data_IF_160587189954
#
_entry.id   IF_160587189954
#
_cell.length_a   1.000
_cell.length_b   1.000
_cell.length_c   1.000
_cell.angle_alpha   90.00
_cell.angle_beta   90.00
_cell.angle_gamma   90.00
#
_symmetry.space_group_name_H-M   'P 1'
#
loop_
_entity.id
_entity.type
_entity.pdbx_description
1 polymer ?
#
# COMPACT_ATOMS: atom_id res chain seq x y z
N UNK A 1 16.11 20.20 3.11
CA UNK A 1 15.04 19.07 3.60
C UNK A 1 14.53 20.16 5.19
N UNK A 2 13.50 19.28 5.53
CA UNK A 2 13.37 19.88 7.36
C UNK A 2 13.80 18.91 8.28
N UNK A 3 14.26 19.21 9.39
CA UNK A 3 14.23 18.60 10.71
C UNK A 3 13.28 18.57 11.45
N UNK A 4 13.05 16.98 10.91
CA UNK A 4 11.86 16.32 11.56
C UNK A 4 12.33 16.15 13.55
N UNK A 5 13.34 16.29 13.88
CA UNK A 5 13.41 16.65 15.04
C UNK A 5 12.67 18.01 16.08
N UNK A 6 12.31 18.56 14.87
CA UNK A 6 11.41 19.83 15.70
C UNK A 6 10.00 19.71 16.09
N UNK A 7 9.31 19.56 17.33
CA UNK A 7 8.17 19.57 17.26
C UNK A 7 7.31 20.59 16.20
N UNK A 8 7.52 21.45 16.08
CA UNK A 8 6.81 22.72 14.91
C UNK A 8 6.46 21.75 13.70
N UNK A 9 7.84 21.55 13.16
CA UNK A 9 7.99 20.92 11.62
C UNK A 9 7.01 19.79 11.51
N UNK A 10 6.93 18.84 12.93
CA UNK A 10 5.77 17.52 13.03
C UNK A 10 4.55 17.84 12.68
N UNK A 11 4.28 18.91 13.83
CA UNK A 11 3.06 19.31 13.43
C UNK A 11 2.61 20.11 12.54
N UNK A 12 3.57 20.65 11.68
CA UNK A 12 2.75 21.46 10.17
C UNK A 12 2.90 20.06 9.30
N UNK A 13 3.54 19.27 9.39
CA UNK A 13 3.43 17.92 8.20
C UNK A 13 2.72 17.25 8.71
N UNK A 14 1.73 17.31 9.74
CA UNK A 14 0.70 16.34 10.73
C UNK A 14 -0.37 15.67 8.97
N UNK A 15 -0.80 14.74 9.44
CA UNK A 15 -2.10 14.26 8.39
C UNK A 15 -3.14 14.52 9.30
N UNK A 16 -4.21 15.12 8.36
CA UNK A 16 -5.35 15.49 9.26
C UNK A 16 -6.21 14.25 8.51
N UNK A 17 -7.07 14.29 9.23
CA UNK A 17 -8.36 13.23 8.70
C UNK A 17 -9.60 14.42 9.60
N UNK A 18 -10.53 14.45 8.02
CA UNK A 18 -11.44 15.10 8.06
C UNK A 18 -12.73 14.01 8.31
N UNK A 19 -13.25 14.37 9.01
CA UNK A 19 -14.61 13.21 9.29
C UNK A 19 -15.92 13.87 9.47
N UNK A 20 -15.92 14.93 8.61
CA UNK A 20 -17.14 16.20 8.19
C UNK A 20 -18.03 15.09 6.97
N UNK A 21 -17.36 14.56 6.01
CA UNK A 21 -18.44 13.44 5.45
C UNK A 21 -18.47 12.69 6.25
N UNK A 22 -18.68 11.99 7.62
CA UNK A 22 -19.25 11.47 7.94
C UNK A 22 -20.15 11.60 9.21
N UNK A 23 -20.07 12.96 9.73
CA UNK A 23 -20.43 13.39 11.27
C UNK A 23 -21.93 14.86 10.64
N UNK A 24 -21.62 15.26 9.24
CA UNK A 24 -22.30 16.57 8.67
C UNK A 24 -23.42 16.74 9.25
N UNK A 25 -24.48 17.35 9.65
CA UNK A 25 -26.33 17.27 9.56
C UNK A 25 -26.80 16.60 8.03
N UNK A 26 -26.19 17.62 7.04
CA UNK A 26 -26.55 17.27 5.64
C UNK A 26 -26.85 15.67 5.04
N UNK A 27 -26.12 15.01 5.96
CA UNK A 27 -25.90 13.99 5.70
C UNK A 27 -27.42 12.72 6.51
N UNK A 28 -28.02 13.47 7.11
CA UNK A 28 -29.53 13.38 7.49
C UNK A 28 -29.39 11.49 8.44
N UNK A 29 -29.98 10.56 7.75
CA UNK A 29 -30.12 9.84 8.92
C UNK A 29 -28.48 8.93 8.12
N UNK A 30 -28.08 8.82 7.10
CA UNK A 30 -26.71 8.81 7.62
C UNK A 30 -25.81 8.88 8.23
N UNK A 31 -25.84 9.88 8.96
CA UNK A 31 -24.80 11.24 10.15
C UNK A 31 -24.49 9.71 10.55
N UNK A 32 -23.39 9.57 11.49
CA UNK A 32 -22.45 8.85 12.36
C UNK A 32 -23.00 9.56 13.55
N UNK A 33 -23.98 9.28 14.63
CA UNK A 33 -24.34 9.97 15.80
C UNK A 33 -23.23 9.95 16.83
N UNK A 34 -22.38 10.87 17.21
CA UNK A 34 -21.32 11.12 18.28
C UNK A 34 -21.89 10.37 19.51
N UNK A 35 -23.48 10.19 19.70
CA UNK A 35 -23.26 9.23 20.91
C UNK A 35 -23.38 7.81 20.42
N UNK A 36 -23.44 7.40 19.61
CA UNK A 36 -23.22 6.16 18.42
C UNK A 36 -21.25 5.64 18.65
N UNK A 37 -20.90 6.27 18.26
CA UNK A 37 -19.44 6.12 18.82
C UNK A 37 -19.02 6.29 20.16
N UNK A 38 -19.84 6.94 21.14
CA UNK A 38 -19.20 7.02 22.54
C UNK A 38 -20.44 5.67 22.90
N UNK A 39 -21.01 5.06 22.65
CA UNK A 39 -21.66 3.69 22.24
C UNK A 39 -20.52 2.35 22.55
N UNK A 40 -19.87 3.10 21.68
CA UNK A 40 -18.40 1.84 21.14
C UNK A 40 -17.53 2.14 22.09
N UNK A 41 -17.23 3.14 22.90
CA UNK A 41 -16.03 3.60 23.47
C UNK A 41 -15.40 2.54 24.74
N UNK A 42 -16.33 1.72 25.55
CA UNK A 42 -16.12 0.71 26.04
C UNK A 42 -14.70 -0.55 25.28
N UNK A 43 -15.57 -1.02 24.19
CA UNK A 43 -15.09 -1.51 23.24
C UNK A 43 -13.73 -1.12 22.54
N UNK A 44 -14.36 0.21 21.91
CA UNK A 44 -12.85 0.61 21.79
C UNK A 44 -11.09 0.64 22.78
N UNK A 45 -11.64 1.10 23.63
CA UNK A 45 -10.47 0.72 24.54
C UNK A 45 -10.40 -0.40 25.35
N UNK A 46 -11.03 -1.49 25.37
CA UNK A 46 -10.58 -3.19 24.98
C UNK A 46 -10.02 -3.27 24.00
N UNK A 47 -10.11 -3.13 22.75
CA UNK A 47 -9.47 -3.18 21.10
C UNK A 47 -7.86 -2.77 21.37
N UNK A 48 -7.89 -1.38 21.86
CA UNK A 48 -7.03 -0.54 22.31
C UNK A 48 -5.99 -1.45 23.03
N UNK A 49 -6.40 -1.31 24.26
CA UNK A 49 -5.71 -2.33 25.38
C UNK A 49 -4.83 -3.30 24.59
N UNK A 50 -5.74 -4.25 24.04
CA UNK A 50 -5.39 -5.59 23.47
C UNK A 50 -4.51 -5.59 22.79
N UNK A 51 -4.55 -4.53 21.74
CA UNK A 51 -3.30 -4.29 20.36
C UNK A 51 -1.98 -4.27 21.00
N UNK A 52 -2.43 -3.25 22.17
CA UNK A 52 -1.01 -2.80 23.19
C UNK A 52 -0.17 -3.97 23.74
N UNK A 53 -1.70 -4.48 24.22
CA UNK A 53 -0.83 -5.89 25.39
C UNK A 53 0.25 -6.80 24.21
N UNK A 54 -0.44 -7.00 23.16
CA UNK A 54 0.13 -7.96 22.05
C UNK A 54 1.16 -7.91 21.50
N UNK A 55 1.11 -6.53 21.49
CA UNK A 55 2.40 -5.62 20.65
C UNK A 55 3.65 -5.45 21.69
N UNK A 56 3.19 -5.33 22.88
CA UNK A 56 4.07 -5.59 24.38
C UNK A 56 4.57 -6.94 25.07
N UNK A 57 4.30 -7.96 24.45
CA UNK A 57 4.22 -9.53 24.72
C UNK A 57 5.38 -9.71 23.10
N UNK A 58 5.17 -8.95 21.74
CA UNK A 58 6.18 -9.10 20.74
C UNK A 58 5.42 -9.97 19.85
N UNK A 59 3.90 -10.29 19.78
CA UNK A 59 2.85 -10.58 19.13
C UNK A 59 2.69 -10.12 17.47
N UNK A 60 3.15 -8.82 17.68
CA UNK A 60 2.37 -7.83 16.77
C UNK A 60 3.84 -7.04 16.19
N UNK A 61 4.87 -8.25 15.27
CA UNK A 61 6.08 -7.51 14.78
C UNK A 61 6.29 -6.51 13.93
N UNK A 62 4.62 -6.14 13.65
CA UNK A 62 4.67 -5.17 12.36
C UNK A 62 4.74 -3.73 13.45
N UNK A 63 4.63 -4.06 14.48
CA UNK A 63 4.40 -2.27 15.31
C UNK A 63 5.86 -1.76 15.55
N UNK A 64 6.17 -3.93 16.38
CA UNK A 64 7.35 -3.92 17.52
C UNK A 64 8.83 -3.65 16.17
N UNK A 65 8.85 -3.38 14.98
CA UNK A 65 9.62 -3.29 14.05
C UNK A 65 10.23 -2.06 14.07
N UNK A 66 9.28 -1.34 13.81
CA UNK A 66 9.49 0.51 13.97
C UNK A 66 11.01 1.03 14.99
N UNK A 67 10.92 -0.01 16.08
CA UNK A 67 11.34 0.57 17.15
C UNK A 67 13.26 -0.06 16.93
N UNK A 68 12.77 -1.14 16.43
CA UNK A 68 14.05 -1.96 15.82
C UNK A 68 15.27 -0.91 14.92
N UNK A 69 16.38 -0.97 15.40
CA UNK A 69 17.09 -0.15 14.58
C UNK A 69 18.40 -1.44 13.84
N UNK A 70 18.00 -2.79 14.11
CA UNK A 70 19.12 -3.54 13.30
C UNK A 70 18.59 -3.67 11.88
N UNK A 71 19.50 -3.79 11.17
CA UNK A 71 19.34 -4.01 10.04
C UNK A 71 19.03 -2.56 8.85
N UNK A 72 19.36 -1.32 9.59
CA UNK A 72 18.45 -0.03 9.31
C UNK A 72 20.84 -0.14 8.79
N UNK A 73 21.41 -0.08 9.50
CA UNK A 73 22.43 0.35 9.17
C UNK A 73 23.33 -0.84 8.03
N UNK A 74 22.84 -1.74 7.68
CA UNK A 74 22.78 -2.82 6.92
C UNK A 74 22.25 -2.46 5.09
N UNK A 75 21.19 -1.52 5.86
CA UNK A 75 20.19 -1.23 4.25
C UNK A 75 21.14 0.12 4.03
N UNK A 76 20.98 0.87 4.50
CA UNK A 76 22.04 1.73 4.03
C UNK A 76 23.36 1.79 3.26
N UNK A 77 24.13 1.08 3.96
CA UNK A 77 25.63 0.74 3.55
C UNK A 77 25.20 0.27 2.25
N UNK A 78 24.50 -0.78 2.09
CA UNK A 78 24.41 -1.85 0.96
C UNK A 78 23.69 -0.82 -0.13
N UNK A 79 22.59 0.20 0.34
CA UNK A 79 22.44 1.02 -0.54
C UNK A 79 23.14 2.32 -1.14
N UNK A 80 24.32 2.30 -0.20
CA UNK A 80 24.96 3.82 -1.06
C UNK A 80 25.78 2.90 -1.79
N UNK A 81 26.28 1.33 -1.57
CA UNK A 81 27.11 0.71 -2.45
C UNK A 81 26.36 0.52 -3.95
N UNK A 82 25.18 0.25 -4.17
CA UNK A 82 24.33 0.01 -4.98
C UNK A 82 24.14 1.43 -5.72
N UNK A 83 23.69 2.73 -4.81
CA UNK A 83 23.90 3.97 -5.65
C UNK A 83 25.18 4.10 -6.62
N UNK A 84 26.34 4.02 -5.56
CA UNK A 84 27.71 4.36 -6.36
C UNK A 84 27.96 2.91 -7.69
N UNK A 85 27.40 1.64 -7.68
CA UNK A 85 28.22 1.04 -8.56
C UNK A 85 27.02 0.84 -9.73
N UNK A 86 25.52 1.46 -9.29
CA UNK A 86 24.35 0.93 -10.70
C UNK A 86 23.94 2.22 -10.80
N UNK A 87 23.18 2.64 -12.01
CA UNK A 87 22.30 3.72 -12.10
C UNK A 87 20.68 3.79 -12.49
N UNK A 88 20.36 2.56 -12.40
CA UNK A 88 19.20 1.98 -12.20
C UNK A 88 19.50 0.76 -10.66
N UNK A 89 17.78 0.54 -10.45
CA UNK A 89 17.49 -0.26 -9.36
C UNK A 89 16.10 -0.92 -10.00
N UNK A 90 16.03 -2.33 -10.66
CA UNK A 90 14.74 -3.07 -10.77
C UNK A 90 14.09 -3.43 -9.23
N UNK A 91 13.67 -3.16 -8.76
CA UNK A 91 12.69 -4.14 -7.83
C UNK A 91 11.76 -4.89 -8.69
N UNK A 92 11.98 -6.40 -8.39
CA UNK A 92 11.52 -7.28 -8.99
C UNK A 92 10.46 -8.18 -7.37
N UNK A 93 9.50 -8.24 -7.80
CA UNK A 93 8.44 -8.72 -6.91
C UNK A 93 6.64 -8.32 -6.76
N UNK A 94 6.24 -8.93 -6.73
CA UNK A 94 4.73 -8.50 -6.82
C UNK A 94 3.90 -8.15 -4.99
N UNK A 95 2.61 -7.23 -5.78
CA UNK A 95 1.59 -6.83 -4.81
C UNK A 95 2.09 -5.98 -3.95
N UNK A 96 1.80 -6.19 -2.53
CA UNK A 96 2.05 -5.21 -1.37
C UNK A 96 3.57 -4.53 -1.27
N UNK A 97 4.71 -5.39 -1.18
CA UNK A 97 5.34 -5.05 -1.07
C UNK A 97 6.12 -4.20 -2.31
N UNK A 98 5.59 -4.57 -3.42
CA UNK A 98 6.35 -3.43 -4.68
C UNK A 98 5.45 -2.33 -4.96
N UNK A 99 4.42 -2.71 -3.94
CA UNK A 99 3.52 -1.57 -4.02
C UNK A 99 3.78 -0.16 -3.43
N UNK A 100 4.11 -0.62 -1.80
CA UNK A 100 4.51 0.77 -0.57
C UNK A 100 5.94 1.00 -1.45
N UNK A 101 6.86 -0.41 -1.77
CA UNK A 101 8.54 0.44 -2.21
C UNK A 101 8.07 1.41 -3.51
N UNK A 102 6.98 1.10 -4.15
CA UNK A 102 6.42 2.11 -5.37
C UNK A 102 5.82 3.32 -4.89
N UNK A 103 5.06 3.00 -3.67
CA UNK A 103 4.69 4.39 -3.32
C UNK A 103 5.57 5.23 -2.36
N UNK A 104 6.30 4.37 -1.86
CA UNK A 104 7.98 5.09 -1.34
C UNK A 104 8.09 6.02 -2.54
N UNK A 105 8.77 5.20 -3.21
CA UNK A 105 10.03 6.27 -4.31
C UNK A 105 9.09 6.97 -5.22
N UNK A 106 8.02 6.95 -6.07
CA UNK A 106 7.68 7.88 -6.64
C UNK A 106 7.46 8.99 -6.28
N UNK A 107 7.36 9.47 -4.86
CA UNK A 107 6.84 10.81 -4.60
C UNK A 107 8.38 11.44 -4.58
N UNK A 108 9.41 11.43 -5.43
CA UNK A 108 10.42 12.19 -5.48
C UNK A 108 11.34 11.99 -6.59
N UNK A 109 12.46 13.11 -6.33
CA UNK A 109 12.93 13.14 -8.16
C UNK A 109 14.10 12.08 -7.51
N UNK A 110 14.94 11.02 -8.04
CA UNK A 110 16.05 10.06 -7.41
C UNK A 110 17.01 10.50 -8.15
N UNK A 111 18.06 10.03 -7.73
CA UNK A 111 19.78 9.97 -8.10
C UNK A 111 19.67 8.80 -8.86
N UNK A 112 19.41 7.98 -7.91
CA UNK A 112 18.89 6.15 -8.86
C UNK A 112 18.03 6.12 -9.21
N UNK A 113 17.50 5.47 -10.76
CA UNK A 113 16.42 5.31 -11.16
C UNK A 113 15.77 4.23 -10.62
N UNK A 114 14.97 4.13 -10.07
CA UNK A 114 14.22 2.87 -9.47
C UNK A 114 13.31 2.45 -9.78
N UNK A 115 13.07 1.30 -10.91
CA UNK A 115 11.83 0.88 -11.88
C UNK A 115 11.31 -0.43 -10.80
N UNK A 116 10.25 -1.02 -11.84
CA UNK A 116 9.38 -1.45 -10.81
C UNK A 116 9.05 -2.80 -11.76
N UNK A 117 9.84 -4.33 -11.90
CA UNK A 117 8.89 -5.69 -12.58
C UNK A 117 7.83 -6.62 -12.17
N UNK A 118 7.15 -5.64 -11.62
CA UNK A 118 5.67 -6.20 -11.04
C UNK A 118 4.45 -7.06 -11.84
N UNK A 119 4.71 -6.87 -13.05
CA UNK A 119 4.10 -8.01 -13.63
C UNK A 119 4.80 -8.51 -14.57
N UNK A 120 4.17 -10.32 -14.85
CA UNK A 120 4.95 -11.35 -15.30
C UNK A 120 4.30 -11.45 -17.24
N UNK A 121 3.36 -10.60 -17.46
CA UNK A 121 3.33 -9.90 -18.72
C UNK A 121 4.22 -10.46 -19.94
N UNK A 122 4.86 -11.24 -20.18
CA UNK A 122 6.09 -10.95 -21.16
C UNK A 122 6.21 -9.83 -22.15
N UNK A 123 5.02 -8.98 -22.56
CA UNK A 123 5.34 -7.73 -23.06
C UNK A 123 5.94 -6.97 -22.18
N UNK A 124 5.19 -6.96 -20.86
CA UNK A 124 5.00 -5.74 -20.14
C UNK A 124 7.09 -6.30 -19.51
N UNK A 125 7.39 -7.12 -19.22
CA UNK A 125 8.52 -7.49 -18.77
C UNK A 125 9.44 -7.83 -19.15
N UNK A 126 9.14 -8.13 -20.88
CA UNK A 126 10.21 -7.77 -22.19
C UNK A 126 10.66 -6.64 -22.27
N UNK A 127 9.61 -5.67 -22.36
CA UNK A 127 9.56 -4.29 -23.40
C UNK A 127 10.71 -3.49 -21.68
N UNK A 128 10.30 -3.78 -20.42
CA UNK A 128 10.94 -3.45 -19.54
C UNK A 128 12.81 -3.58 -19.37
N UNK A 129 12.84 -4.79 -19.93
CA UNK A 129 14.29 -5.43 -19.97
C UNK A 129 15.45 -4.80 -21.02
N UNK A 130 14.38 -4.68 -22.19
CA UNK A 130 14.63 -4.02 -23.51
C UNK A 130 15.31 -2.77 -23.08
N UNK A 131 14.90 -1.95 -22.33
CA UNK A 131 15.09 -0.78 -22.05
C UNK A 131 15.98 -0.39 -21.50
N UNK A 132 17.08 -1.55 -20.56
CA UNK A 132 17.85 -1.28 -19.46
C UNK A 132 19.30 -2.22 -20.34
N UNK A 133 20.34 -1.18 -19.67
CA UNK A 133 21.83 -1.42 -20.15
C UNK A 133 21.91 -2.19 -18.68
N UNK A 134 21.83 -3.79 -18.96
CA UNK A 134 22.16 -4.47 -17.90
C UNK A 134 23.38 -4.37 -17.30
N UNK A 135 24.44 -3.76 -17.68
CA UNK A 135 26.08 -3.34 -17.24
C UNK A 135 26.15 -2.43 -16.09
N UNK A 136 24.87 -1.98 -15.56
CA UNK A 136 24.56 -0.55 -14.86
C UNK A 136 23.45 -0.72 -13.81
N UNK A 137 22.68 -1.50 -13.93
CA UNK A 137 21.95 -2.39 -13.41
C UNK A 137 21.82 -3.70 -12.56
N UNK A 138 21.27 -2.91 -11.76
CA UNK A 138 20.82 -3.61 -10.48
C UNK A 138 19.30 -4.52 -10.19
N UNK A 139 19.22 -5.85 -9.48
CA UNK A 139 17.91 -6.15 -9.17
C UNK A 139 17.72 -6.62 -8.17
N UNK A 140 16.59 -5.86 -7.56
CA UNK A 140 16.75 -6.60 -5.94
C UNK A 140 14.90 -7.24 -6.22
N UNK A 141 15.30 -8.68 -5.79
CA UNK A 141 14.25 -9.56 -5.78
C UNK A 141 14.07 -9.53 -4.41
N UNK A 142 12.90 -9.62 -4.15
CA UNK A 142 12.03 -9.28 -2.74
C UNK A 142 10.46 -10.37 -2.73
N UNK A 143 11.10 -11.28 -1.95
CA UNK A 143 9.40 -12.71 -1.63
C UNK A 143 10.19 -12.56 -0.24
N UNK A 144 9.33 -12.53 0.94
CA UNK A 144 9.51 -13.08 1.74
C UNK A 144 9.37 -14.85 1.96
N UNK A 145 8.38 -15.31 1.54
CA UNK A 145 8.40 -16.64 1.07
C UNK A 145 9.64 -17.48 0.46
N UNK A 146 10.11 -16.81 -0.58
CA UNK A 146 11.22 -16.78 -0.93
C UNK A 146 10.78 -18.17 -2.07
N UNK A 147 9.29 -18.22 -2.09
CA UNK A 147 8.70 -19.04 -2.78
C UNK A 147 7.68 -18.50 -3.89
N UNK A 148 7.61 -17.35 -3.94
CA UNK A 148 6.38 -16.30 -4.68
C UNK A 148 6.89 -16.86 -6.24
N UNK A 149 5.92 -17.77 -6.71
CA UNK A 149 6.34 -18.12 -8.44
C UNK A 149 6.19 -16.95 -9.40
N UNK A 150 6.00 -16.18 -9.26
CA UNK A 150 5.80 -15.14 -10.27
C UNK A 150 7.12 -14.36 -10.04
N UNK A 151 7.65 -13.96 -9.03
CA UNK A 151 9.02 -13.42 -8.40
C UNK A 151 10.30 -14.66 -8.69
N UNK A 152 9.92 -15.82 -8.56
CA UNK A 152 10.70 -17.02 -9.00
C UNK A 152 11.28 -16.80 -9.97
N UNK A 153 9.93 -16.59 -11.28
CA UNK A 153 10.23 -16.81 -12.84
C UNK A 153 10.70 -15.27 -13.08
N UNK A 154 10.70 -14.57 -13.21
CA UNK A 154 11.30 -13.01 -12.91
C UNK A 154 12.68 -13.27 -12.43
N UNK A 155 13.35 -13.57 -11.38
CA UNK A 155 14.20 -13.69 -11.01
C UNK A 155 14.96 -14.56 -11.98
N UNK A 156 14.64 -16.13 -12.02
CA UNK A 156 15.20 -16.94 -13.25
C UNK A 156 15.96 -16.32 -14.37
N UNK A 157 14.72 -15.66 -14.87
CA UNK A 157 15.23 -15.02 -16.24
C UNK A 157 16.07 -13.99 -15.99
N UNK A 158 16.00 -13.32 -15.04
CA UNK A 158 17.04 -11.79 -14.78
C UNK A 158 18.52 -12.37 -14.81
N UNK A 159 18.82 -13.63 -13.73
CA UNK A 159 19.64 -14.16 -13.71
C UNK A 159 20.49 -14.91 -14.45
N UNK A 160 19.78 -15.63 -15.30
CA UNK A 160 20.19 -16.28 -16.66
C UNK A 160 20.41 -15.10 -17.66
N UNK A 161 19.88 -13.77 -17.98
CA UNK A 161 20.36 -13.02 -18.63
C UNK A 161 21.69 -12.16 -17.98
N UNK A 162 21.85 -11.86 -16.30
CA UNK A 162 22.86 -11.30 -16.50
C UNK A 162 24.16 -12.22 -16.82
N UNK A 163 23.75 -13.76 -15.99
CA UNK A 163 24.65 -14.52 -15.98
C UNK A 163 25.69 -14.98 -17.80
N UNK A 164 24.70 -14.83 -19.22
CA UNK A 164 24.75 -14.94 -20.59
C UNK A 164 25.90 -13.56 -20.52
N UNK A 165 25.36 -12.34 -20.14
CA UNK A 165 25.82 -10.91 -20.71
C UNK A 165 27.53 -10.36 -20.01
N UNK A 166 27.34 -10.91 -18.62
CA UNK A 166 28.36 -10.84 -17.47
C UNK A 166 29.41 -11.81 -17.47
N UNK A 167 28.82 -12.27 -17.19
CA UNK A 167 29.39 -13.61 -17.17
C UNK A 167 29.44 -14.03 -15.52
N UNK A 168 30.04 -15.45 -15.30
CA UNK A 168 30.06 -16.03 -13.29
C UNK A 168 30.39 -15.18 -12.32
N UNK A 169 31.52 -14.46 -12.80
CA UNK A 169 32.32 -13.56 -11.98
C UNK A 169 31.23 -12.34 -11.66
N UNK A 170 30.78 -11.44 -12.48
CA UNK A 170 30.17 -10.21 -12.40
C UNK A 170 28.36 -10.40 -12.24
N UNK A 171 27.99 -11.38 -12.51
CA UNK A 171 26.30 -11.33 -12.34
C UNK A 171 26.15 -11.29 -11.07
N UNK A 172 26.67 -11.66 -9.91
CA UNK A 172 26.27 -11.74 -8.40
C UNK A 172 25.83 -10.19 -7.87
N UNK A 173 27.17 -9.32 -8.27
CA UNK A 173 27.00 -7.96 -7.72
C UNK A 173 25.65 -7.77 -8.50
N UNK A 174 25.50 -7.98 -9.58
CA UNK A 174 23.84 -7.60 -9.82
C UNK A 174 22.63 -7.58 -8.85
N UNK A 175 22.93 -8.78 -8.22
CA UNK A 175 21.71 -8.84 -7.67
C UNK A 175 21.49 -8.21 -6.16
N UNK A 176 20.57 -8.21 -5.44
CA UNK A 176 20.43 -8.22 -4.04
C UNK A 176 18.66 -9.05 -3.85
N UNK A 177 18.95 -10.03 -2.63
CA UNK A 177 17.92 -10.66 -2.16
C UNK A 177 16.90 -10.24 -0.98
N UNK A 178 15.97 -9.33 -0.69
CA UNK A 178 15.05 -9.58 0.35
C UNK A 178 14.05 -10.36 0.33
N UNK A 179 14.40 -11.28 1.41
CA UNK A 179 13.80 -12.51 1.72
C UNK A 179 13.94 -12.95 2.87
N UNK A 180 13.10 -14.07 3.80
CA UNK A 180 13.20 -14.63 5.14
C UNK A 180 14.38 -14.98 5.38
N UNK A 181 15.15 -14.54 7.07
CA UNK A 181 16.18 -14.76 7.30
C UNK A 181 16.82 -16.08 7.33
N UNK A 182 15.86 -17.04 7.35
CA UNK A 182 16.48 -18.48 7.91
C UNK A 182 15.80 -19.52 6.54
N UNK A 183 14.67 -18.82 5.99
CA UNK A 183 13.57 -19.97 5.23
C UNK A 183 13.19 -19.76 3.78
N UNK A 184 13.04 -20.32 3.04
CA UNK A 184 12.61 -20.44 1.79
C UNK A 184 13.51 -20.52 0.63
N UNK A 185 13.39 -20.77 -0.77
CA UNK A 185 13.67 -20.92 -1.74
C UNK A 185 15.28 -20.05 -1.98
N UNK A 186 14.73 -19.11 -2.07
CA UNK A 186 15.43 -17.50 -2.17
C UNK A 186 16.58 -17.45 -1.24
N UNK A 187 16.32 -18.30 0.02
CA UNK A 187 17.11 -18.00 1.19
C UNK A 187 18.70 -18.87 1.15
N UNK A 188 17.84 -20.06 0.53
CA UNK A 188 18.97 -21.05 0.07
C UNK A 188 19.91 -20.71 -1.27
N UNK A 189 19.13 -20.52 -2.21
CA UNK A 189 20.20 -19.73 -3.06
C UNK A 189 20.86 -18.33 -2.67
N UNK A 190 21.02 -17.55 -2.04
CA UNK A 190 21.38 -16.60 -1.59
C UNK A 190 22.62 -17.49 -0.67
N UNK A 191 23.00 -18.23 0.09
CA UNK A 191 23.53 -19.28 0.40
C UNK A 191 25.10 -19.82 -0.75
N UNK A 192 24.10 -20.30 -1.16
CA UNK A 192 24.85 -21.00 -2.65
C UNK A 192 25.57 -20.50 -3.34
N UNK A 193 25.29 -19.19 -4.01
CA UNK A 193 25.33 -18.14 -4.86
C UNK A 193 26.01 -16.81 -4.13
N UNK A 194 25.77 -16.79 -2.89
CA UNK A 194 26.85 -15.50 -2.29
C UNK A 194 26.09 -13.80 -2.33
N UNK A 195 24.76 -14.21 -2.91
CA UNK A 195 24.47 -12.93 -2.81
C UNK A 195 24.32 -12.20 -1.64
N UNK A 196 24.19 -10.60 -2.30
CA UNK A 196 23.91 -9.49 -0.93
C UNK A 196 22.22 -9.99 -0.88
N UNK A 197 22.52 -9.08 0.54
CA UNK A 197 20.85 -10.14 0.98
C UNK A 197 20.36 -9.60 2.10
N UNK A 198 19.07 -9.22 2.22
CA UNK A 198 18.85 -7.89 3.37
C UNK A 198 17.14 -9.26 3.97
N UNK A 199 17.47 -9.21 5.66
CA UNK A 199 16.24 -10.17 5.89
C UNK A 199 14.88 -9.32 5.99
N UNK A 200 13.76 -10.06 6.00
CA UNK A 200 12.48 -9.58 6.00
C UNK A 200 12.18 -10.63 7.49
N UNK A 201 11.39 -9.09 8.34
CA UNK A 201 11.36 -9.78 9.44
C UNK A 201 10.44 -10.70 9.92
N UNK A 202 10.56 -11.90 10.75
CA UNK A 202 9.67 -12.99 10.65
C UNK A 202 7.99 -12.50 11.42
N UNK A 203 7.54 -13.28 11.27
CA UNK A 203 5.95 -12.92 11.36
C UNK A 203 5.34 -11.62 10.30
N UNK A 204 6.08 -10.71 9.88
CA UNK A 204 5.44 -9.84 8.90
C UNK A 204 4.94 -10.26 7.77
N UNK A 205 4.27 -9.77 7.20
CA UNK A 205 3.48 -10.18 5.91
C UNK A 205 3.96 -8.86 4.75
N UNK A 206 3.69 -9.51 3.61
CA UNK A 206 4.50 -8.62 2.81
C UNK A 206 3.79 -6.79 3.00
N UNK A 207 2.90 -7.20 2.68
CA UNK A 207 1.59 -6.20 2.98
C UNK A 207 2.05 -4.98 3.91
N UNK A 208 2.20 -6.15 5.31
CA UNK A 208 2.61 -5.29 6.45
C UNK A 208 4.45 -4.64 6.48
N UNK A 209 4.74 -5.52 5.77
CA UNK A 209 6.50 -5.01 5.63
C UNK A 209 7.06 -3.72 5.21
N UNK A 210 5.86 -2.67 4.78
CA UNK A 210 6.17 -1.35 4.14
C UNK A 210 6.77 -0.65 5.00
N UNK A 211 7.69 -0.92 6.04
CA UNK A 211 8.19 -0.37 6.79
C UNK A 211 9.49 -0.94 6.90
N UNK A 212 10.00 -2.38 6.62
CA UNK A 212 11.14 -3.34 6.72
C UNK A 212 11.99 -2.99 5.80
N UNK A 213 13.13 -3.79 5.64
CA UNK A 213 14.15 -3.62 4.69
C UNK A 213 13.75 -3.83 3.39
N UNK A 214 13.44 -4.60 2.44
CA UNK A 214 12.34 -5.03 2.01
C UNK A 214 11.28 -3.53 0.68
N UNK A 215 11.29 -2.26 2.00
CA UNK A 215 10.88 -1.17 1.33
C UNK A 215 11.98 0.04 1.57
N UNK A 216 12.67 -0.52 2.55
CA UNK A 216 13.30 0.92 3.26
C UNK A 216 14.42 0.74 1.92
N UNK A 217 15.23 -0.30 1.68
CA UNK A 217 16.31 -1.02 0.92
C UNK A 217 16.15 0.07 -0.48
N UNK A 218 15.13 -0.03 -1.43
CA UNK A 218 15.14 0.74 -2.43
C UNK A 218 14.71 1.91 -2.37
N UNK A 219 14.10 2.20 -1.39
CA UNK A 219 13.57 3.69 -0.67
C UNK A 219 14.81 4.39 -0.66
N UNK A 220 15.88 3.78 0.16
CA UNK A 220 17.17 4.53 0.40
C UNK A 220 18.11 4.71 -0.65
N UNK A 221 18.12 3.60 -1.98
CA UNK A 221 18.84 3.73 -3.18
C UNK A 221 18.35 4.99 -4.50
N UNK A 222 17.06 5.09 -3.62
CA UNK A 222 16.33 6.00 -4.64
C UNK A 222 16.78 7.52 -4.38
N UNK A 223 17.61 7.22 -3.03
CA UNK A 223 18.28 8.94 -2.40
C UNK A 223 17.36 9.25 -1.32
N UNK A 224 16.22 7.99 -0.71
CA UNK A 224 14.87 8.96 0.11
C UNK A 224 15.41 9.01 1.32
N UNK A 225 15.45 9.59 2.22
CA UNK A 225 15.75 9.67 3.89
C UNK A 225 15.15 8.67 4.48
N UNK A 226 15.47 7.50 4.17
CA UNK A 226 14.78 6.45 5.81
C UNK A 226 14.22 6.48 6.73
N UNK A 227 14.81 7.50 7.31
CA UNK A 227 14.72 8.06 8.71
C UNK A 227 13.52 8.86 8.87
N UNK A 228 13.33 9.88 7.64
CA UNK A 228 12.44 10.55 7.79
C UNK A 228 11.12 9.50 7.68
N UNK A 229 10.67 8.71 6.90
CA UNK A 229 9.65 7.56 7.10
C UNK A 229 9.58 7.14 8.18
N UNK A 230 10.46 7.09 8.73
CA UNK A 230 9.99 5.78 10.48
C UNK A 230 10.02 7.57 11.05
N UNK A 231 10.74 8.29 11.40
CA UNK A 231 9.61 9.50 11.85
C UNK A 231 8.68 9.84 12.04
N UNK A 232 8.13 9.86 10.33
CA UNK A 232 6.57 9.93 10.47
C UNK A 232 5.78 8.51 10.73
N UNK A 233 6.40 7.23 10.82
CA UNK A 233 5.28 6.36 11.31
C UNK A 233 5.28 6.53 13.10
N UNK A 234 6.57 7.03 13.54
CA UNK A 234 6.91 7.25 15.36
C UNK A 234 5.82 8.09 15.49
N UNK A 235 5.41 9.45 14.56
CA UNK A 235 4.95 10.43 14.85
C UNK A 235 3.09 9.99 15.17
N UNK A 236 3.01 9.19 13.91
CA UNK A 236 1.51 8.77 14.00
C UNK A 236 0.96 7.55 15.21
N UNK A 237 2.40 6.80 15.28
CA UNK A 237 2.14 5.75 16.57
C UNK A 237 2.03 6.74 17.64
N UNK A 238 2.85 7.94 18.51
CA UNK A 238 2.23 8.45 19.58
C UNK A 238 0.87 8.78 19.56
N UNK A 239 0.45 9.68 18.07
CA UNK A 239 -1.55 9.81 17.92
C UNK A 239 -1.70 8.74 18.26
N UNK A 240 -1.52 7.34 17.89
CA UNK A 240 -2.43 6.03 17.42
C UNK A 240 -2.84 5.32 19.00
N UNK A 241 -1.35 6.04 20.01
CA UNK A 241 -1.61 5.76 21.84
C UNK A 241 -2.51 6.67 22.60
N UNK A 242 -2.88 7.64 22.02
CA UNK A 242 -4.34 8.07 22.49
C UNK A 242 -5.42 7.08 22.84
N UNK A 243 -5.84 6.73 24.12
CA UNK A 243 -6.93 6.27 24.62
C UNK A 243 -8.12 6.22 24.18
N UNK A 244 -8.19 8.32 23.90
CA UNK A 244 -9.29 8.53 23.70
C UNK A 244 -9.49 8.55 22.30
N UNK A 245 -10.73 8.45 21.29
CA UNK A 245 -11.04 7.74 20.33
C UNK A 245 -11.19 9.28 19.75
N UNK A 246 -11.38 10.09 20.32
CA UNK A 246 -11.77 11.82 19.26
C UNK A 246 -10.52 12.34 19.41
N UNK A 247 -9.28 11.88 19.82
CA UNK A 247 -7.80 12.28 19.87
C UNK A 247 -7.11 11.30 19.45
N UNK A 248 -7.76 10.31 19.09
CA UNK A 248 -6.62 8.91 18.22
C UNK A 248 -7.23 8.85 16.58
N UNK A 249 -6.60 9.15 15.90
CA UNK A 249 -6.98 9.18 14.17
C UNK A 249 -7.02 7.76 13.62
N UNK A 250 -6.54 6.76 14.21
CA UNK A 250 -6.52 5.83 13.73
C UNK A 250 -8.04 4.64 14.44
N UNK A 251 -8.02 4.98 15.64
CA UNK A 251 -9.53 4.43 16.26
C UNK A 251 -10.38 5.20 15.66
N UNK A 252 -10.36 6.27 15.53
CA UNK A 252 -11.81 6.91 15.44
C UNK A 252 -12.36 6.46 13.77
N UNK A 253 -10.79 6.31 13.16
CA UNK A 253 -10.98 6.16 11.50
C UNK A 253 -12.02 4.83 11.87
N UNK A 254 -11.50 3.94 12.67
CA UNK A 254 -12.25 2.49 12.80
C UNK A 254 -13.27 2.45 13.60
N UNK A 255 -13.62 3.10 14.52
CA UNK A 255 -14.50 3.52 14.89
C UNK A 255 -15.90 3.72 14.07
N UNK A 256 -15.76 4.73 12.96
CA UNK A 256 -16.85 5.01 12.25
C UNK A 256 -17.12 4.42 10.62
N UNK A 257 -16.22 3.34 10.67
CA UNK A 257 -15.98 2.66 9.69
C UNK A 257 -16.92 1.26 10.31
N UNK A 258 -16.27 0.28 11.17
CA UNK A 258 -16.82 0.02 12.03
C UNK A 258 -18.76 0.08 12.10
N UNK A 259 -18.79 1.37 12.84
CA UNK A 259 -20.43 1.97 12.86
C UNK A 259 -21.23 1.76 11.56
N UNK A 260 -20.33 2.03 10.21
CA UNK A 260 -21.24 1.98 9.13
C UNK A 260 -21.30 1.01 8.81
N UNK A 261 -20.06 0.30 8.31
CA UNK A 261 -20.53 -1.35 8.46
C UNK A 261 -21.85 -1.91 8.99
N UNK A 262 -21.64 -2.25 10.73
CA UNK A 262 -22.70 -2.77 11.24
C UNK A 262 -24.04 -2.22 10.95
N UNK A 263 -24.29 -1.17 11.01
CA UNK A 263 -25.67 -0.06 11.21
C UNK A 263 -26.18 0.20 9.99
N UNK A 264 -24.74 0.05 8.68
CA UNK A 264 -25.48 0.66 7.28
C UNK A 264 -24.84 -0.23 6.17
N UNK A 265 -24.21 -1.40 6.47
CA UNK A 265 -24.19 -2.31 5.73
C UNK A 265 -23.23 -1.63 5.03
N UNK A 266 -21.97 -0.31 5.24
CA UNK A 266 -21.22 -0.45 4.60
C UNK A 266 -20.08 -1.38 4.47
N UNK A 267 -19.99 -1.69 3.07
CA UNK A 267 -18.99 -3.05 2.41
C UNK A 267 -17.95 -2.58 1.97
N UNK A 268 -17.61 -1.86 1.35
CA UNK A 268 -16.80 -1.26 0.34
C UNK A 268 -15.74 0.68 0.77
N UNK A 269 -15.02 -0.03 0.75
CA UNK A 269 -14.02 1.32 0.61
C UNK A 269 -13.14 1.54 -0.44
N UNK A 270 -12.99 2.96 -0.80
CA UNK A 270 -12.69 3.29 -1.57
C UNK A 270 -11.60 4.21 -1.74
N UNK A 271 -9.93 4.31 -1.94
CA UNK A 271 -9.05 5.58 -1.92
C UNK A 271 -9.08 6.01 -2.81
N UNK A 272 -9.09 7.26 -3.10
CA UNK A 272 -9.46 8.24 -4.21
C UNK A 272 -8.04 8.83 -3.93
N UNK A 273 -7.22 8.89 -4.54
CA UNK A 273 -5.35 10.07 -4.58
C UNK A 273 -5.72 11.24 -5.16
N UNK A 274 -6.10 12.17 -4.93
CA UNK A 274 -5.90 13.66 -5.49
C UNK A 274 -4.72 13.96 -5.70
N UNK A 275 -3.41 12.82 -5.93
CA UNK A 275 -2.04 13.31 -6.40
C UNK A 275 -1.74 12.03 -7.05
N UNK A 276 -1.22 11.88 -8.09
CA UNK A 276 -0.60 10.82 -8.88
C UNK A 276 0.80 10.10 -8.19
N UNK A 277 1.45 10.75 -7.71
CA UNK A 277 2.64 10.43 -6.63
C UNK A 277 1.94 9.38 -5.53
N UNK A 278 0.51 9.37 -5.42
CA UNK A 278 -0.31 9.25 -4.35
C UNK A 278 -1.11 7.76 -4.52
N UNK A 279 -0.48 7.27 -6.14
CA UNK A 279 -1.27 6.03 -6.77
C UNK A 279 -0.95 4.83 -6.18
N UNK A 280 0.10 4.46 -5.98
CA UNK A 280 0.87 3.48 -5.41
C UNK A 280 0.66 2.97 -4.19
N UNK A 281 -0.10 4.16 -3.38
CA UNK A 281 0.25 4.43 -2.12
C UNK A 281 -1.49 3.77 -2.08
N UNK A 282 -2.63 4.65 -2.74
CA UNK A 282 -3.71 4.33 -2.50
C UNK A 282 -4.11 2.67 -3.17
N UNK A 283 -3.30 2.08 -4.10
CA UNK A 283 -3.25 0.54 -4.69
C UNK A 283 -3.24 -0.02 -3.12
N UNK A 284 -1.71 0.30 -2.54
CA UNK A 284 -1.01 -0.70 -1.75
C UNK A 284 -2.54 -0.60 -0.31
N UNK A 285 -2.93 0.76 0.34
CA UNK A 285 -4.23 0.85 0.59
C UNK A 285 -5.05 -0.39 1.17
N UNK A 286 -5.51 -0.23 0.06
CA UNK A 286 -6.69 -1.03 -1.14
C UNK A 286 -6.47 -2.82 -0.75
N UNK A 287 -5.54 -2.93 -0.85
CA UNK A 287 -4.80 -4.39 -0.62
C UNK A 287 -4.20 -4.78 0.33
N UNK A 288 -4.12 -3.85 1.52
CA UNK A 288 -3.95 -3.92 2.81
C UNK A 288 -5.54 -4.34 3.22
N UNK A 289 -6.03 -3.49 3.15
CA UNK A 289 -7.90 -3.87 3.54
C UNK A 289 -7.90 -4.82 3.26
N UNK A 290 -8.09 -5.34 2.02
CA UNK A 290 -8.86 -6.16 1.10
C UNK A 290 -8.49 -7.72 1.70
N UNK A 291 -6.87 -7.96 2.02
CA UNK A 291 -6.35 -9.01 2.50
C UNK A 291 -6.51 -9.19 3.98
N UNK A 292 -6.11 -8.33 4.50
CA UNK A 292 -6.03 -8.14 6.16
C UNK A 292 -7.55 -8.50 7.21
N UNK A 293 -8.37 -8.14 5.96
CA UNK A 293 -9.94 -8.18 6.92
C UNK A 293 -10.56 -9.00 6.15
N UNK A 294 -9.79 -9.97 5.12
CA UNK A 294 -10.61 -11.09 4.48
C UNK A 294 -10.74 -12.30 5.45
N UNK A 295 -11.74 -12.94 5.86
CA UNK A 295 -12.25 -13.53 6.48
C UNK A 295 -11.63 -15.38 5.80
N UNK A 296 -10.88 -15.70 6.75
CA UNK A 296 -10.83 -17.10 6.55
C UNK A 296 -11.64 -18.12 6.90
N UNK A 297 -12.47 -18.88 6.11
CA UNK A 297 -13.14 -19.67 7.03
C UNK A 297 -12.88 -21.25 7.40
N UNK A 298 -12.88 -21.03 9.10
CA UNK A 298 -12.54 -22.04 9.34
C UNK A 298 -13.04 -23.56 9.38
N UNK A 299 -14.23 -23.92 8.22
CA UNK A 299 -14.52 -24.78 7.58
C UNK A 299 -14.46 -25.43 6.58
N UNK A 300 -12.68 -24.33 5.55
CA UNK A 300 -12.34 -25.50 4.33
C UNK A 300 -13.53 -24.42 2.79
N UNK A 301 -14.22 -23.49 3.38
CA UNK A 301 -14.85 -22.58 2.32
C UNK A 301 -14.90 -20.92 2.89
N UNK A 302 -14.55 -20.42 1.59
CA UNK A 302 -14.49 -19.11 1.70
C UNK A 302 -15.48 -18.38 2.66
N UNK A 303 -15.23 -17.57 3.52
CA UNK A 303 -15.87 -16.64 4.09
C UNK A 303 -15.65 -15.09 2.91
N UNK A 304 -17.08 -14.60 3.16
CA UNK A 304 -17.27 -13.49 2.10
C UNK A 304 -16.60 -12.41 3.32
N UNK A 305 -15.77 -11.51 2.88
CA UNK A 305 -15.28 -10.48 3.91
C UNK A 305 -16.47 -9.42 4.77
N UNK A 306 -16.04 -9.02 5.21
CA UNK A 306 -17.45 -7.84 5.90
C UNK A 306 -17.00 -6.93 5.38
N UNK A 307 -16.03 -6.34 4.78
CA UNK A 307 -15.11 -5.28 3.88
C UNK A 307 -14.32 -5.42 2.60
N UNK A 308 -14.70 -4.59 1.91
CA UNK A 308 -13.86 -4.91 0.43
C UNK A 308 -12.62 -3.51 0.61
N UNK A 309 -11.92 -3.51 -0.28
CA UNK A 309 -11.48 -2.72 -1.02
C UNK A 309 -10.74 -2.26 -1.85
N UNK A 310 -11.15 -1.11 -2.87
CA UNK A 310 -10.39 -0.66 -4.09
C UNK A 310 -9.88 0.96 -4.15
N UNK A 311 -9.27 0.81 -5.29
CA UNK A 311 -8.95 2.30 -5.42
C UNK A 311 -9.59 2.89 -6.58
N UNK A 312 -9.14 4.11 -6.84
CA UNK A 312 -9.31 4.63 -8.45
C UNK A 312 -9.28 6.13 -8.46
N UNK A 313 -8.68 6.46 -9.39
CA UNK A 313 -8.12 7.62 -9.77
C UNK A 313 -8.52 8.63 -11.05
N UNK A 314 -8.92 10.06 -11.08
CA UNK A 314 -9.05 10.42 -12.00
C UNK A 314 -8.63 11.95 -12.00
N UNK A 315 -8.36 12.75 -12.95
CA UNK A 315 -8.09 13.99 -13.04
C UNK A 315 -9.48 14.68 -12.98
N UNK A 316 -10.43 14.26 -13.34
CA UNK A 316 -11.65 14.52 -13.81
C UNK A 316 -12.38 14.36 -12.76
N UNK A 317 -13.23 15.24 -11.39
CA UNK A 317 -13.76 14.87 -10.14
C UNK A 317 -15.10 14.63 -11.04
N UNK A 318 -15.92 14.99 -12.01
CA UNK A 318 -16.91 14.80 -12.13
C UNK A 318 -17.18 12.87 -12.74
N UNK A 319 -15.81 12.57 -13.52
CA UNK A 319 -16.15 11.23 -13.52
C UNK A 319 -15.91 10.63 -12.35
N UNK A 320 -14.94 10.86 -11.19
CA UNK A 320 -15.26 10.35 -10.06
C UNK A 320 -16.38 10.26 -9.52
N UNK A 321 -17.35 11.53 -9.30
CA UNK A 321 -19.03 11.40 -8.59
C UNK A 321 -19.65 10.58 -9.48
N UNK A 322 -19.47 10.59 -10.68
CA UNK A 322 -20.34 9.38 -11.77
C UNK A 322 -20.25 8.40 -11.34
N UNK A 323 -18.87 7.54 -10.65
CA UNK A 323 -18.44 6.35 -10.33
C UNK A 323 -18.74 6.35 -9.11
N UNK A 324 -18.77 7.37 -8.36
CA UNK A 324 -18.72 7.28 -6.77
C UNK A 324 -21.03 7.16 -6.13
N UNK A 325 -21.15 8.10 -6.61
CA UNK A 325 -22.19 7.98 -6.50
C UNK A 325 -23.50 6.92 -7.55
N UNK A 326 -22.69 6.41 -8.82
CA UNK A 326 -23.42 5.43 -9.69
C UNK A 326 -23.29 4.19 -8.54
N UNK A 327 -22.18 3.59 -7.88
CA UNK A 327 -21.76 2.35 -7.03
C UNK A 327 -22.59 2.38 -6.13
N UNK A 328 -22.98 1.14 -5.55
CA UNK A 328 -23.96 0.85 -4.60
C UNK A 328 -23.66 1.43 -3.04
N UNK A 329 -24.76 1.62 -2.49
CA UNK A 329 -25.10 2.31 -1.48
C UNK A 329 -24.38 2.03 -0.09
N UNK A 330 -23.08 0.77 -0.28
CA UNK A 330 -22.25 0.40 0.57
C UNK A 330 -20.84 1.21 0.84
N UNK A 331 -20.78 1.88 -0.22
CA UNK A 331 -19.32 2.60 -0.25
C UNK A 331 -18.91 3.75 0.14
N UNK A 332 -18.11 3.20 0.87
CA UNK A 332 -16.83 4.78 1.67
C UNK A 332 -16.31 5.26 0.83
N UNK A 333 -15.65 6.70 0.46
CA UNK A 333 -14.92 7.07 0.32
C UNK A 333 -13.56 7.94 1.21
N UNK A 334 -12.78 7.28 0.46
CA UNK A 334 -11.44 8.06 1.39
C UNK A 334 -10.50 8.91 0.28
N UNK A 335 -11.00 10.42 0.39
CA UNK A 335 -9.80 11.17 -0.48
C UNK A 335 -8.69 11.19 -0.14
N UNK A 336 -7.94 11.23 -0.85
CA UNK A 336 -6.20 11.34 -0.05
C UNK A 336 -5.69 13.12 -0.93
N UNK A 337 -5.88 14.05 0.08
CA UNK A 337 -6.47 15.24 -0.02
C UNK A 337 -5.04 15.82 -0.41
N UNK A 338 -4.42 16.22 -1.41
CA UNK A 338 -2.87 16.75 -0.78
C UNK A 338 -3.02 18.49 -1.39
N UNK A 339 -2.38 19.27 -0.18
CA UNK A 339 -2.04 20.64 -0.18
C UNK A 339 -1.25 21.23 -0.83
N UNK A 340 -0.12 20.97 -0.55
CA UNK A 340 1.35 21.16 -1.25
C UNK A 340 1.81 20.12 -2.26
N UNK A 341 1.81 20.80 -3.84
CA UNK A 341 2.23 19.12 -4.63
C UNK A 341 3.74 19.92 -4.91
N UNK A 342 4.35 20.66 -4.18
CA UNK A 342 5.72 21.05 -4.81
C UNK A 342 5.92 21.84 -5.66
N UNK A 343 5.01 22.23 -6.78
CA UNK A 343 5.05 22.90 -8.14
C UNK A 343 3.77 23.76 -8.31
N UNK A 344 4.38 24.68 -8.80
CA UNK A 344 3.29 25.41 -8.89
C UNK A 344 3.19 26.03 -10.49
N UNK A 345 2.01 25.76 -11.05
CA UNK A 345 1.53 26.14 -12.48
C UNK A 345 0.42 26.92 -12.52
N UNK A 346 0.48 28.57 -12.95
CA UNK A 346 -0.51 29.12 -12.53
C UNK A 346 -1.23 28.79 -14.50
N UNK A 347 -2.43 28.93 -14.29
CA UNK A 347 -3.42 28.89 -15.51
C UNK A 347 -3.06 30.73 -16.25
N UNK A 348 -2.72 30.90 -17.16
CA UNK A 348 -2.70 31.83 -17.83
C UNK A 348 -4.24 32.34 -18.09
N UNK A 349 -4.27 33.52 -17.85
CA UNK A 349 -5.58 34.24 -18.20
C UNK A 349 -5.43 34.82 -19.72
N UNK A 350 -5.57 33.76 -20.72
CA UNK A 350 -5.74 33.86 -22.42
C UNK A 350 -7.09 33.52 -22.39
N UNK A 351 -7.74 34.12 -23.63
CA UNK A 351 -9.43 34.17 -23.59
C UNK A 351 -10.15 34.40 -22.79
N UNK A 352 -9.97 35.36 -22.10
CA UNK A 352 -11.24 35.72 -20.87
C UNK A 352 -11.95 36.05 -21.47
N UNK A 353 -12.62 37.11 -22.62
CA UNK A 353 -13.26 37.02 -23.65
C UNK A 353 -14.23 36.00 -23.81
N UNK A 354 -13.95 34.83 -23.91
CA UNK A 354 -14.64 33.44 -23.71
C UNK A 354 -15.42 32.65 -22.43
N UNK A 355 -16.36 32.95 -22.37
CA UNK A 355 -17.04 32.50 -20.80
C UNK A 355 -16.66 31.66 -20.42
N UNK A 356 -16.83 30.57 -20.56
CA UNK A 356 -15.95 28.80 -20.76
C UNK A 356 -14.55 28.94 -19.95
N UNK A 357 -14.04 29.82 -20.53
CA UNK A 357 -12.86 30.10 -19.96
C UNK A 357 -12.50 30.84 -18.96
N UNK A 358 -13.21 31.82 -18.88
CA UNK A 358 -12.80 32.89 -18.21
C UNK A 358 -12.57 33.01 -16.30
N UNK A 359 -13.31 31.86 -16.12
CA UNK A 359 -13.11 31.66 -14.74
C UNK A 359 -11.88 30.94 -14.48
N UNK A 360 -11.38 29.97 -15.12
CA UNK A 360 -9.99 29.12 -15.13
C UNK A 360 -8.28 30.53 -14.87
N UNK A 361 -8.94 31.73 -15.36
CA UNK A 361 -7.38 32.40 -15.38
C UNK A 361 -7.50 33.19 -13.92
N UNK A 362 -5.84 33.25 -13.56
CA UNK A 362 -5.27 33.60 -12.48
C UNK A 362 -5.56 32.75 -11.17
N UNK A 363 -6.28 31.79 -11.61
CA UNK A 363 -5.63 30.25 -10.85
C UNK A 363 -4.63 29.30 -10.92
N UNK A 364 -4.09 28.34 -10.85
CA UNK A 364 -2.64 27.31 -10.31
C UNK A 364 -3.68 26.11 -10.53
N UNK A 365 -3.28 25.62 -11.28
CA UNK A 365 -3.50 24.04 -11.68
C UNK A 365 -3.84 22.86 -10.31
N UNK A 366 -3.34 23.60 -8.82
CA UNK A 366 -3.27 22.75 -7.62
C UNK A 366 -4.68 23.77 -6.91
N UNK A 367 -5.00 24.78 -7.74
CA UNK A 367 -6.21 25.35 -6.79
C UNK A 367 -7.66 24.58 -7.32
N UNK A 368 -7.74 24.12 -9.08
CA UNK A 368 -8.72 23.82 -9.52
C UNK A 368 -8.57 22.41 -9.44
N UNK A 369 -7.58 21.18 -8.94
CA UNK A 369 -7.26 20.21 -8.60
C UNK A 369 -8.66 20.25 -6.98
N UNK A 370 -7.85 21.29 -6.48
CA UNK A 370 -8.48 21.63 -4.86
C UNK A 370 -9.91 21.61 -4.65
N UNK A 371 -9.93 23.06 -6.03
CA UNK A 371 -11.69 22.98 -6.18
C UNK A 371 -12.38 21.79 -6.27
N UNK A 372 -12.17 21.07 -7.58
CA UNK A 372 -12.87 19.85 -8.12
C UNK A 372 -13.01 18.70 -6.44
N UNK A 373 -11.99 18.38 -6.08
CA UNK A 373 -11.85 17.35 -4.73
C UNK A 373 -13.42 18.16 -3.50
N UNK A 374 -13.66 19.60 -3.33
CA UNK A 374 -14.33 19.94 -2.30
C UNK A 374 -15.88 19.89 -3.69
N UNK A 375 -15.71 20.18 -4.34
CA UNK A 375 -16.91 20.00 -5.38
C UNK A 375 -17.46 18.15 -4.96
N UNK A 376 -16.55 17.51 -5.26
CA UNK A 376 -16.71 16.03 -4.84
C UNK A 376 -17.38 15.76 -3.74
N UNK A 377 -16.40 16.27 -2.53
CA UNK A 377 -16.62 15.88 -1.12
C UNK A 377 -18.76 16.56 -0.80
N UNK A 378 -18.19 17.54 -1.43
CA UNK A 378 -19.99 18.79 -1.35
C UNK A 378 -21.36 17.65 -1.52
N UNK A 379 -20.71 17.12 -3.23
CA UNK A 379 -21.73 16.31 -4.23
C UNK A 379 -21.77 14.92 -3.31
N UNK A 380 -20.79 14.43 -2.39
CA UNK A 380 -20.93 13.08 -1.69
C UNK A 380 -22.02 13.29 -0.64
N UNK A 381 -21.89 14.05 -0.01
CA UNK A 381 -22.68 14.80 1.14
C UNK A 381 -24.35 15.02 1.06
N UNK A 382 -24.43 16.00 -0.28
CA UNK A 382 -25.62 16.07 -1.16
C UNK A 382 -26.47 14.62 -0.88
N UNK A 383 -25.71 13.82 -1.70
CA UNK A 383 -26.22 12.51 -1.91
C UNK A 383 -26.20 11.57 -0.93
N UNK A 384 -26.13 12.09 0.60
CA UNK A 384 -25.73 11.29 1.68
C UNK A 384 -24.75 10.44 1.46
N UNK A 385 -23.59 10.34 0.84
CA UNK A 385 -22.19 9.62 0.54
C UNK A 385 -21.44 9.65 1.47
N UNK A 386 -21.00 8.56 2.26
CA UNK A 386 -19.65 8.42 3.91
C UNK A 386 -18.22 8.87 2.24
N UNK A 387 -17.63 9.80 3.15
CA UNK A 387 -16.36 9.85 2.99
C UNK A 387 -15.38 10.57 4.15
N UNK A 388 -13.83 9.90 4.17
CA UNK A 388 -13.27 10.55 5.14
C UNK A 388 -12.04 11.23 4.13
N UNK A 389 -12.04 12.64 4.72
CA UNK A 389 -10.76 13.28 3.46
C UNK A 389 -9.39 13.16 4.04
N UNK A 390 -8.75 12.33 3.87
CA UNK A 390 -7.13 12.35 4.71
C UNK A 390 -6.37 13.57 3.50
N UNK A 391 -5.86 14.40 4.76
CA UNK A 391 -5.18 15.98 4.41
C UNK A 391 -3.72 15.67 4.48
N UNK A 392 -3.18 15.93 3.32
CA UNK A 392 -1.85 15.43 3.33
C UNK A 392 -0.77 16.87 2.82
N UNK A 393 -0.38 17.88 3.57
CA UNK A 393 0.49 18.70 3.97
C UNK A 393 1.00 18.47 2.51
N UNK A 394 2.15 18.01 2.47
CA UNK A 394 2.41 17.42 1.30
C UNK A 394 2.48 16.11 1.21
N UNK A 395 3.21 15.29 0.04
CA UNK A 395 3.51 14.30 -0.15
C UNK A 395 4.93 14.33 0.27
N UNK A 396 5.61 13.72 1.49
CA UNK A 396 6.97 13.39 1.54
C UNK A 396 7.28 11.79 2.39
N UNK A 397 8.43 11.56 2.70
CA UNK A 397 9.13 10.20 3.22
C UNK A 397 8.28 10.72 4.69
N UNK A 398 8.25 11.64 5.77
CA UNK A 398 7.53 11.74 6.36
C UNK A 398 5.92 11.14 6.76
N UNK A 399 5.22 12.36 5.94
CA UNK A 399 3.78 12.04 5.54
C UNK A 399 3.16 10.34 4.76
N UNK A 400 4.27 9.39 3.93
CA UNK A 400 4.21 8.32 3.79
C UNK A 400 4.11 7.53 4.90
N UNK A 401 5.18 7.63 6.05
CA UNK A 401 5.39 6.89 7.20
C UNK A 401 3.67 7.12 7.98
N UNK A 402 3.50 8.61 8.08
CA UNK A 402 2.58 8.50 9.18
C UNK A 402 1.64 7.71 8.44
N UNK A 403 0.81 7.41 7.01
CA UNK A 403 -0.02 7.14 6.36
C UNK A 403 -0.16 5.65 6.63
N UNK A 404 1.22 4.56 6.25
CA UNK A 404 1.57 3.59 6.77
C UNK A 404 1.33 3.48 7.49
N UNK A 405 1.75 3.48 8.61
CA UNK A 405 1.31 3.21 10.12
C UNK A 405 0.06 3.15 10.73
N UNK A 406 -0.76 4.44 10.43
CA UNK A 406 -1.98 5.02 10.87
C UNK A 406 -2.82 3.44 9.98
N UNK A 407 -2.73 3.81 8.75
CA UNK A 407 -3.57 2.94 8.44
C UNK A 407 -3.86 1.53 8.58
N UNK A 408 -2.05 0.79 9.10
CA UNK A 408 -2.25 -0.48 9.53
C UNK A 408 -3.21 -0.53 10.73
N UNK A 409 -2.48 0.18 11.64
CA UNK A 409 -3.04 0.40 13.27
C UNK A 409 -4.89 0.45 12.97
N UNK A 410 -5.08 1.28 11.95
CA UNK A 410 -6.76 1.19 11.78
C UNK A 410 -7.38 0.07 11.14
N UNK A 411 -6.62 -1.02 10.18
CA UNK A 411 -7.04 -2.34 10.23
C UNK A 411 -7.03 -3.29 11.03
N UNK A 412 -5.97 -3.31 12.08
CA UNK A 412 -5.68 -4.19 13.42
C UNK A 412 -6.77 -3.72 14.14
N UNK A 413 -7.62 -2.06 14.83
CA UNK A 413 -8.40 -1.86 15.18
C UNK A 413 -9.97 -2.63 14.86
N UNK A 414 -10.12 -2.32 13.54
CA UNK A 414 -11.12 -3.14 12.76
C UNK A 414 -10.98 -4.47 13.22
N UNK A 415 -10.10 -5.17 12.71
CA UNK A 415 -9.98 -6.48 12.82
C UNK A 415 -10.40 -7.06 14.55
N UNK A 416 -9.80 -5.96 15.48
CA UNK A 416 -10.26 -6.80 16.48
C UNK A 416 -12.39 -6.52 16.84
N UNK A 417 -12.51 -5.33 16.41
CA UNK A 417 -14.14 -4.86 16.22
C UNK A 417 -14.82 -6.20 15.66
N UNK A 418 -14.09 -6.39 14.77
CA UNK A 418 -15.21 -7.39 13.83
C UNK A 418 -14.60 -9.17 14.58
N UNK A 419 -13.44 -8.98 15.76
CA UNK A 419 -13.12 -10.58 15.69
C UNK A 419 -12.53 -11.35 14.24
N UNK A 420 -12.03 -10.26 13.71
CA UNK A 420 -11.33 -11.20 12.96
C UNK A 420 -10.04 -11.31 12.95
N UNK A 421 -9.29 -12.58 12.34
CA UNK A 421 -7.49 -12.64 12.70
C UNK A 421 -6.94 -12.33 11.04
N UNK A 422 -5.89 -11.08 11.69
CA UNK A 422 -5.76 -10.42 10.47
C UNK A 422 -4.74 -11.23 9.65
N UNK A 423 -4.92 -11.15 8.35
CA UNK A 423 -4.08 -12.13 7.18
C UNK A 423 -4.08 -13.97 7.02
N UNK A 424 -5.11 -13.80 7.15
CA UNK A 424 -5.77 -15.33 6.78
C UNK A 424 -5.41 -15.12 5.54
N UNK A 425 -4.88 -15.79 4.55
CA UNK A 425 -4.49 -15.81 3.15
C UNK A 425 -5.21 -17.22 2.70
N UNK A 426 -6.16 -17.53 3.35
CA UNK A 426 -6.66 -18.88 2.56
C UNK A 426 -6.77 -19.24 1.22
N UNK A 427 -7.70 -17.90 0.63
CA UNK A 427 -7.95 -17.86 -0.99
C UNK A 427 -6.64 -17.67 -1.81
N UNK A 428 -5.85 -17.02 -1.38
CA UNK A 428 -4.34 -16.73 -2.30
C UNK A 428 -3.42 -18.24 -2.32
N UNK A 429 -3.80 -19.20 -0.72
CA UNK A 429 -3.19 -20.24 -0.73
C UNK A 429 -3.66 -21.30 -1.91
N UNK A 430 -5.06 -20.96 -1.72
CA UNK A 430 -6.08 -22.27 -2.55
C UNK A 430 -5.30 -22.00 -3.70
N UNK A 431 -5.46 -21.06 -4.43
CA UNK A 431 -4.87 -20.74 -5.73
C UNK A 431 -3.57 -20.46 -6.09
N UNK A 432 -2.92 -20.70 -5.29
CA UNK A 432 -0.95 -21.17 -5.58
C UNK A 432 -1.18 -22.32 -5.49
N UNK A 433 -1.86 -23.32 -4.51
CA UNK A 433 -1.66 -24.90 -5.10
C UNK A 433 -2.46 -25.46 -6.42
N UNK A 434 -3.21 -24.84 -6.59
CA UNK A 434 -3.92 -25.22 -7.72
C UNK A 434 -2.58 -24.57 -9.20
N UNK A 435 -2.33 -23.21 -9.06
CA UNK A 435 -1.14 -23.04 -9.98
C UNK A 435 0.22 -23.85 -9.71
N UNK A 436 0.27 -24.59 -8.97
CA UNK A 436 1.59 -25.60 -8.62
C UNK A 436 1.06 -26.81 -9.09
N UNK A 437 0.16 -26.72 -9.18
CA UNK A 437 -0.80 -28.68 -9.99
C UNK A 437 -0.49 -28.01 -11.45
N UNK A 438 -0.94 -27.12 -12.07
CA UNK A 438 -1.24 -26.69 -13.16
C UNK A 438 0.43 -26.68 -14.09
N UNK A 439 1.14 -26.25 -13.20
CA UNK A 439 2.56 -25.97 -13.50
C UNK A 439 2.99 -27.61 -13.80
N UNK A 440 2.96 -28.52 -12.93
CA UNK A 440 3.63 -30.16 -12.60
C UNK A 440 4.33 -30.00 -11.48
N UNK A 441 3.95 -29.18 -10.77
CA UNK A 441 4.88 -29.40 -9.30
C UNK A 441 4.90 -30.53 -8.58
N UNK A 442 5.78 -31.46 -8.24
CA UNK A 442 5.21 -32.55 -7.36
C UNK A 442 5.22 -32.65 -6.49
N UNK A 443 4.49 -33.16 -6.04
CA UNK A 443 3.23 -33.05 -4.85
C UNK A 443 1.32 -32.24 -5.22
N UNK A 444 1.50 -32.06 -6.15
CA UNK A 444 0.26 -30.98 -6.17
C UNK A 444 -0.27 -31.65 -7.63
N UNK A 445 -0.22 -33.07 -7.96
CA UNK A 445 -0.96 -33.63 -9.21
C UNK A 445 -2.42 -33.61 -9.30
N UNK A 446 -2.68 -33.78 -7.66
CA UNK A 446 -4.52 -33.87 -7.72
C UNK A 446 -5.04 -32.60 -8.31
N UNK A 447 -4.20 -31.23 -8.13
CA UNK A 447 -4.38 -29.92 -8.50
C UNK A 447 -4.87 -29.87 -9.79
N UNK A 448 -3.11 -30.37 -10.09
CA UNK A 448 -3.35 -30.17 -11.91
C UNK A 448 -4.39 -31.23 -12.65
N UNK A 449 -4.69 -32.26 -12.03
CA UNK A 449 -6.21 -32.50 -12.79
C UNK A 449 -7.18 -32.10 -12.57
N UNK A 450 -7.39 -31.33 -11.45
CA UNK A 450 -8.62 -30.43 -11.54
C UNK A 450 -8.42 -29.55 -11.91
N UNK A 451 -7.51 -28.57 -12.24
CA UNK A 451 -7.90 -27.91 -13.29
C UNK A 451 -7.35 -28.02 -14.67
N UNK A 452 -7.33 -29.11 -15.03
CA UNK A 452 -7.27 -30.05 -16.66
C UNK A 452 -8.92 -30.14 -16.90
N UNK A 453 -9.54 -30.93 -15.83
CA UNK A 453 -10.74 -31.17 -15.54
C UNK A 453 -11.87 -30.08 -15.80
N UNK A 454 -11.60 -28.60 -15.24
CA UNK A 454 -12.23 -27.85 -15.46
C UNK A 454 -12.24 -27.08 -16.57
N UNK A 455 -11.04 -27.11 -17.07
CA UNK A 455 -10.97 -26.75 -18.70
C UNK A 455 -11.37 -27.57 -19.64
N UNK A 456 -11.09 -28.94 -19.74
CA UNK A 456 -11.92 -30.15 -20.13
C UNK A 456 -13.46 -29.69 -20.46
N UNK A 457 -13.89 -29.40 -19.13
CA UNK A 457 -15.60 -29.94 -19.20
C UNK A 457 -16.00 -28.22 -19.52
N UNK A 458 -15.49 -27.39 -19.72
CA UNK A 458 -15.68 -25.89 -19.69
C UNK A 458 -16.88 -26.14 -20.93
N UNK A 459 -18.18 -25.74 -20.94
CA UNK A 459 -19.28 -25.81 -22.31
C UNK A 459 -19.16 -25.18 -23.29
N UNK A 460 -18.43 -24.87 -24.29
CA UNK A 460 -18.59 -24.48 -25.60
C UNK A 460 -19.35 -23.09 -25.87
N UNK A 461 -20.57 -23.36 -25.66
CA UNK A 461 -21.89 -22.58 -25.54
C UNK A 461 -21.23 -21.38 -25.06
N UNK A 462 -20.59 -21.59 -24.23
CA UNK A 462 -20.31 -20.21 -23.18
C UNK A 462 -18.88 -19.51 -23.64
N UNK A 463 -18.10 -20.11 -24.35
CA UNK A 463 -17.00 -19.41 -24.93
C UNK A 463 -17.09 -18.91 -26.41
N UNK A 464 -17.22 -17.46 -26.45
CA UNK A 464 -18.32 -16.93 -27.48
C UNK A 464 -17.00 -16.91 -28.64
#
# INVERSE_FOLDING_TARGET
>A
MPDYRRRATREAMSLRFDFSGCFAAELAEQAVPRAAIEALASRLVTAHQQIQAREEAGELPVFSWLHRREGLAEVRELAEAVRQQFQTLVVVGTGGTALAVQALVRAQETRTRVVFADSIDPDCFGALIEQLDLSTTAFNVISKSGETPETLAQFLVVRDLLLRQLGAVDYAQHLVVTTDADQGALRQIVHDEGFRSLPIPPGVSDRLAAISPASLFPAAVSGMRIDDILAGAAWMEARCREPDVWRNPALLLAAVLYWASVERNVRTWVFVPFCHNLEALAQWSAELVGELLANGGGNGRLQSSPLHAWWIRSADPTLLAQVLLGSARDTFAVPLAVQDHGREWPVASAYQDLEPLAYLGGHGLADILAAGRRALETLLVHHRRWFVSAAWPQVNPFTLGQWVYGLQRTVFYLAELFGIQPGAEEAGDACRRLLYGALGRKGFEAQGMEVERYVAERPSEWVL
#
